data_IF_287835162971
#
_entry.id   IF_287835162971
#
_cell.length_a   1.000
_cell.length_b   1.000
_cell.length_c   1.000
_cell.angle_alpha   90.00
_cell.angle_beta   90.00
_cell.angle_gamma   90.00
#
_symmetry.space_group_name_H-M   'P 1'
#
loop_
_entity.id
_entity.type
_entity.pdbx_description
1 polymer ?
#
# COMPACT_ATOMS: atom_id res chain seq x y z
N UNK A 1 -41.55 4.92 -1.79
CA UNK A 1 -40.17 5.45 -2.19
C UNK A 1 -40.04 4.05 -3.41
N UNK A 2 -40.12 4.38 -4.82
CA UNK A 2 -39.60 3.47 -6.31
C UNK A 2 -38.46 2.42 -5.51
N UNK A 3 -38.53 1.56 -5.46
CA UNK A 3 -37.21 0.53 -5.63
C UNK A 3 -37.32 0.42 -7.14
N UNK A 4 -35.85 1.05 -7.44
CA UNK A 4 -35.83 0.64 -9.13
C UNK A 4 -35.10 -0.37 -8.77
N UNK A 5 -35.37 -1.56 -9.44
CA UNK A 5 -35.01 -2.80 -9.39
C UNK A 5 -33.46 -2.95 -10.08
N UNK A 6 -32.45 -2.60 -9.53
CA UNK A 6 -31.07 -2.00 -10.22
C UNK A 6 -30.73 -3.82 -10.37
N UNK A 7 -30.45 -4.24 -11.60
CA UNK A 7 -29.74 -5.87 -11.98
C UNK A 7 -28.62 -5.16 -12.02
N UNK A 8 -27.72 -5.94 -11.71
CA UNK A 8 -26.13 -5.56 -11.72
C UNK A 8 -25.73 -6.46 -12.30
N UNK A 9 -26.03 -7.19 -12.62
CA UNK A 9 -25.40 -9.05 -13.19
C UNK A 9 -24.49 -8.48 -14.26
N UNK A 10 -23.36 -9.04 -14.24
CA UNK A 10 -22.64 -9.51 -15.22
C UNK A 10 -22.28 -7.91 -15.69
N UNK A 11 -22.23 -6.70 -15.02
CA UNK A 11 -21.85 -5.31 -15.33
C UNK A 11 -20.36 -5.05 -14.87
N UNK A 12 -19.46 -4.42 -15.57
CA UNK A 12 -18.52 -4.15 -15.23
C UNK A 12 -18.52 -2.64 -14.09
N UNK A 13 -18.39 -2.79 -13.20
CA UNK A 13 -18.71 -1.48 -11.91
C UNK A 13 -17.50 -1.06 -11.20
N UNK A 14 -16.03 -1.36 -11.66
CA UNK A 14 -15.09 -0.86 -11.74
C UNK A 14 -15.00 0.74 -11.59
N UNK A 15 -14.87 0.67 -9.77
CA UNK A 15 -14.14 2.43 -9.44
C UNK A 15 -15.41 3.39 -9.07
N UNK A 16 -16.49 2.19 -9.02
CA UNK A 16 -17.93 3.02 -8.62
C UNK A 16 -17.94 2.88 -7.20
N UNK A 17 -18.69 4.17 -6.64
CA UNK A 17 -19.11 4.14 -5.29
C UNK A 17 -20.61 4.06 -4.89
N UNK A 18 -20.96 3.16 -3.82
CA UNK A 18 -22.06 3.11 -3.63
C UNK A 18 -21.98 3.63 -2.18
N UNK A 19 -21.69 4.22 -1.30
CA UNK A 19 -21.03 5.00 -0.13
C UNK A 19 -22.63 4.63 0.14
N UNK A 20 -22.82 4.68 1.62
CA UNK A 20 -23.99 4.63 2.29
C UNK A 20 -25.58 4.61 1.90
N UNK A 21 -25.72 3.59 0.62
CA UNK A 21 -26.31 3.39 -0.78
C UNK A 21 -27.72 2.09 0.27
N UNK A 22 -28.81 1.83 0.20
CA UNK A 22 -29.55 0.83 0.67
C UNK A 22 -29.52 0.03 -0.86
N UNK A 23 -28.76 -0.98 -0.83
CA UNK A 23 -28.87 -2.08 -2.15
C UNK A 23 -29.43 -3.95 -1.59
N UNK A 24 -30.00 -3.61 -0.29
CA UNK A 24 -30.76 -4.70 -0.25
C UNK A 24 -31.13 -5.79 -1.27
N UNK A 25 -31.17 -7.23 -1.24
CA UNK A 25 -31.36 -8.24 -2.09
C UNK A 25 -30.90 -8.23 -3.49
N UNK A 26 -30.26 -6.85 -4.06
CA UNK A 26 -30.06 -6.63 -5.01
C UNK A 26 -28.81 -8.09 -5.74
N UNK A 27 -28.87 -7.96 -7.02
CA UNK A 27 -28.15 -9.51 -7.61
C UNK A 27 -26.89 -8.28 -8.33
N UNK A 28 -25.36 -8.82 -7.46
CA UNK A 28 -23.97 -8.47 -8.35
C UNK A 28 -23.48 -9.76 -9.22
N UNK A 29 -24.43 -10.91 -8.62
CA UNK A 29 -23.69 -12.27 -9.12
C UNK A 29 -22.96 -11.93 -10.81
N UNK A 30 -21.69 -12.56 -10.94
CA UNK A 30 -20.38 -12.60 -11.98
C UNK A 30 -20.37 -11.08 -12.03
N UNK A 31 -20.21 -10.39 -11.41
CA UNK A 31 -19.96 -8.61 -11.42
C UNK A 31 -18.07 -8.47 -11.44
N UNK A 32 -17.98 -7.83 -11.95
CA UNK A 32 -16.30 -6.67 -11.70
C UNK A 32 -16.32 -5.68 -10.31
N UNK A 33 -16.36 -6.13 -9.12
CA UNK A 33 -16.65 -4.42 -8.02
C UNK A 33 -15.02 -4.63 -7.84
N UNK A 34 -14.36 -4.78 -8.73
CA UNK A 34 -12.73 -3.93 -8.42
C UNK A 34 -12.66 -2.42 -7.98
N UNK A 35 -12.32 -2.36 -6.83
CA UNK A 35 -12.04 -0.64 -7.13
C UNK A 35 -13.55 -0.16 -6.13
N UNK A 36 -14.73 -0.58 -6.15
CA UNK A 36 -15.34 -0.67 -5.78
C UNK A 36 -15.29 -0.15 -4.19
N UNK A 37 -16.17 1.10 -3.93
CA UNK A 37 -16.83 1.85 -2.48
C UNK A 37 -17.96 1.21 -1.51
N UNK A 38 -18.47 0.28 -1.56
CA UNK A 38 -19.38 -0.13 -0.45
C UNK A 38 -19.35 0.48 0.93
N UNK A 39 -18.78 1.04 1.43
CA UNK A 39 -18.38 2.20 2.79
C UNK A 39 -19.79 2.64 3.40
N UNK A 40 -20.69 1.98 4.54
CA UNK A 40 -21.36 2.32 4.74
C UNK A 40 -22.88 1.68 4.23
N UNK A 41 -22.99 0.96 3.16
CA UNK A 41 -23.72 0.23 2.34
C UNK A 41 -24.63 -0.76 2.87
N UNK A 42 -25.93 -0.63 3.39
CA UNK A 42 -26.74 -1.81 3.63
C UNK A 42 -27.06 -2.87 2.15
N UNK A 43 -26.86 -3.99 1.84
CA UNK A 43 -26.42 -4.68 1.83
C UNK A 43 -27.42 -6.38 1.91
N UNK A 44 -28.15 -6.02 2.94
CA UNK A 44 -29.24 -7.53 3.59
C UNK A 44 -29.35 -8.19 2.21
N UNK A 45 -29.33 -9.25 2.25
CA UNK A 45 -29.30 -10.62 1.34
C UNK A 45 -29.13 -10.23 -0.40
N UNK A 46 -27.52 -9.34 -0.40
CA UNK A 46 -27.29 -8.75 -1.63
C UNK A 46 -26.62 -10.52 -2.27
N UNK A 47 -26.63 -10.71 -3.74
CA UNK A 47 -26.18 -11.68 -3.96
C UNK A 47 -24.99 -11.04 -4.63
N UNK A 48 -23.70 -11.59 -4.40
CA UNK A 48 -22.41 -11.48 -4.93
C UNK A 48 -21.64 -12.89 -5.33
N UNK A 49 -22.59 -13.95 -5.67
CA UNK A 49 -21.71 -15.08 -6.51
C UNK A 49 -20.70 -14.70 -7.62
N UNK A 50 -19.73 -15.15 -7.71
CA UNK A 50 -18.73 -15.31 -8.53
C UNK A 50 -18.09 -13.88 -8.61
N UNK A 51 -18.36 -13.25 -7.70
CA UNK A 51 -17.67 -11.58 -7.72
C UNK A 51 -16.46 -11.60 -7.76
N UNK A 52 -15.49 -10.70 -8.90
CA UNK A 52 -14.34 -10.35 -8.47
C UNK A 52 -14.04 -8.90 -7.93
N UNK A 53 -13.29 -9.02 -6.44
CA UNK A 53 -13.11 -7.88 -5.59
C UNK A 53 -11.59 -7.50 -5.89
N UNK A 54 -11.11 -6.45 -5.32
CA UNK A 54 -9.62 -5.81 -5.21
C UNK A 54 -9.45 -4.91 -6.04
N UNK A 55 -7.99 -4.54 -6.41
CA UNK A 55 -7.37 -3.55 -7.04
C UNK A 55 -7.67 -3.30 -8.66
N UNK A 56 -7.90 -2.31 -9.02
CA UNK A 56 -8.52 -2.17 -10.64
C UNK A 56 -7.17 -1.38 -11.43
N UNK A 57 -6.83 -1.73 -12.18
CA UNK A 57 -5.66 -1.38 -13.24
C UNK A 57 -5.21 -0.02 -13.40
N UNK A 58 -6.57 0.47 -12.97
CA UNK A 58 -6.48 2.29 -13.08
C UNK A 58 -6.12 2.42 -11.68
N UNK A 59 -6.42 2.05 -10.46
CA UNK A 59 -5.66 2.25 -9.26
C UNK A 59 -4.44 1.97 -8.79
N UNK A 60 -3.88 0.79 -9.52
CA UNK A 60 -2.36 0.28 -9.99
C UNK A 60 -1.76 1.68 -10.93
N UNK A 61 -2.23 2.13 -11.89
CA UNK A 61 -1.91 2.79 -12.54
C UNK A 61 -1.43 4.07 -11.83
N UNK A 62 -2.64 4.51 -11.32
CA UNK A 62 -2.40 6.12 -10.03
C UNK A 62 -1.37 6.16 -9.48
N UNK A 63 -1.21 4.61 -8.61
CA UNK A 63 -0.07 4.51 -7.89
C UNK A 63 1.09 4.33 -8.51
N UNK A 64 2.03 4.12 -9.59
CA UNK A 64 2.75 3.89 -10.23
C UNK A 64 3.16 5.10 -10.66
N UNK A 65 2.28 5.85 -11.05
CA UNK A 65 2.30 7.69 -11.14
C UNK A 65 2.88 8.48 -10.39
N UNK A 66 2.24 8.09 -9.41
CA UNK A 66 2.54 8.94 -8.23
C UNK A 66 3.89 8.40 -8.07
N UNK A 67 4.24 7.74 -7.67
CA UNK A 67 6.00 6.93 -6.70
C UNK A 67 6.65 7.65 -7.98
N UNK A 68 6.14 7.40 -9.59
CA UNK A 68 7.47 8.11 -10.26
C UNK A 68 7.52 9.72 -10.32
N UNK A 69 6.32 10.58 -10.20
CA UNK A 69 5.85 11.96 -10.01
C UNK A 69 6.99 12.61 -9.00
N UNK A 70 6.91 11.32 -7.89
CA UNK A 70 7.55 11.75 -6.55
C UNK A 70 8.93 11.94 -6.59
N UNK A 71 9.41 10.94 -7.34
CA UNK A 71 10.68 10.53 -7.76
C UNK A 71 11.47 11.81 -8.62
N UNK A 72 10.73 11.70 -9.62
CA UNK A 72 11.22 12.88 -10.60
C UNK A 72 11.04 14.79 -9.90
N UNK A 73 10.13 14.57 -8.77
CA UNK A 73 10.38 16.10 -8.36
C UNK A 73 11.32 16.04 -7.10
N UNK A 74 11.78 14.76 -6.47
CA UNK A 74 13.05 15.12 -5.84
C UNK A 74 14.02 15.30 -6.63
N UNK A 75 14.69 13.77 -7.97
CA UNK A 75 15.65 14.92 -8.89
C UNK A 75 15.65 15.86 -8.66
N UNK A 76 14.72 16.70 -9.44
CA UNK A 76 14.75 18.01 -9.12
C UNK A 76 15.06 19.16 -7.70
N UNK A 77 14.69 18.79 -6.86
CA UNK A 77 15.09 19.12 -5.70
C UNK A 77 16.42 18.81 -5.50
N UNK A 78 17.24 17.88 -5.66
CA UNK A 78 18.43 17.38 -5.15
C UNK A 78 19.59 18.03 -6.15
N UNK A 79 19.01 18.49 -7.42
CA UNK A 79 19.81 19.11 -8.18
C UNK A 79 19.91 21.04 -7.80
N UNK A 80 19.05 21.46 -7.71
CA UNK A 80 18.50 22.91 -7.46
C UNK A 80 19.72 22.76 -6.08
N UNK A 81 19.30 22.01 -4.74
CA UNK A 81 19.95 22.02 -3.60
C UNK A 81 21.61 21.67 -4.19
N UNK A 82 21.62 20.85 -4.92
CA UNK A 82 23.31 20.47 -5.36
C UNK A 82 23.95 21.90 -5.95
N UNK A 83 23.10 22.30 -6.62
CA UNK A 83 23.67 23.57 -7.59
C UNK A 83 23.54 24.88 -6.29
N UNK A 84 22.46 25.12 -5.17
CA UNK A 84 22.93 25.93 -4.10
C UNK A 84 24.36 25.61 -3.28
N UNK A 85 24.41 24.50 -3.26
CA UNK A 85 25.72 23.71 -2.72
C UNK A 85 27.22 24.37 -3.51
N UNK A 86 26.98 23.84 -4.55
CA UNK A 86 28.11 24.41 -5.60
C UNK A 86 27.93 25.69 -5.24
N UNK A 87 27.55 26.42 -5.28
CA UNK A 87 26.95 28.18 -5.92
C UNK A 87 27.91 28.24 -4.15
N UNK A 88 27.68 28.23 -3.33
CA UNK A 88 27.78 28.69 -1.70
C UNK A 88 29.29 28.17 -1.87
N UNK A 89 29.96 27.12 -2.07
CA UNK A 89 31.27 26.52 -2.32
C UNK A 89 32.15 27.24 -3.00
N UNK A 90 31.69 27.54 -4.06
CA UNK A 90 32.56 28.62 -5.08
C UNK A 90 32.64 29.92 -4.25
N UNK A 91 31.52 30.89 -4.05
CA UNK A 91 31.88 31.82 -3.30
C UNK A 91 32.63 31.82 -2.36
N UNK A 92 32.60 30.94 -1.18
CA UNK A 92 33.84 30.75 0.11
C UNK A 92 34.88 30.79 -0.37
N UNK A 93 35.01 29.81 -1.38
CA UNK A 93 36.38 29.58 -1.91
C UNK A 93 37.02 30.78 -2.00
N UNK A 94 36.29 31.21 -3.12
CA UNK A 94 36.59 32.87 -3.40
C UNK A 94 37.10 34.13 -2.18
N UNK A 95 36.39 33.61 -1.02
CA UNK A 95 36.49 34.79 -0.23
C UNK A 95 37.33 34.60 0.93
N UNK A 96 37.58 33.38 0.84
CA UNK A 96 38.66 32.35 2.28
C UNK A 96 39.84 31.29 1.33
N UNK A 97 40.02 31.28 0.52
CA UNK A 97 41.34 31.27 -0.72
C UNK A 97 41.53 29.41 0.03
N UNK A 98 42.59 29.19 0.12
CA UNK A 98 43.40 28.22 0.24
C UNK A 98 43.03 27.65 1.90
N UNK A 99 42.36 28.25 2.30
CA UNK A 99 41.97 28.28 4.04
C UNK A 99 40.97 27.18 3.96
N UNK A 100 39.99 27.92 3.16
CA UNK A 100 38.52 27.08 2.61
C UNK A 100 38.96 25.52 2.59
N UNK A 101 39.95 25.80 1.70
CA UNK A 101 39.89 24.31 0.73
C UNK A 101 40.63 23.27 1.77
N UNK A 102 40.99 23.51 2.73
CA UNK A 102 41.63 22.64 3.73
C UNK A 102 40.71 22.59 4.91
N UNK A 103 39.83 23.01 4.78
CA UNK A 103 38.21 22.71 5.77
C UNK A 103 37.08 22.06 4.80
N UNK A 104 37.20 22.75 3.65
CA UNK A 104 36.00 22.07 2.66
C UNK A 104 35.67 20.91 2.71
N UNK A 105 36.80 19.91 2.73
CA UNK A 105 36.79 18.06 2.90
C UNK A 105 35.97 17.84 4.52
N UNK A 106 35.84 18.52 5.01
CA UNK A 106 35.17 18.21 6.77
C UNK A 106 33.57 18.76 6.36
N UNK A 107 33.44 19.81 6.24
CA UNK A 107 32.32 20.52 5.31
C UNK A 107 30.90 19.21 4.27
N UNK A 108 32.35 18.45 3.39
CA UNK A 108 31.93 17.87 2.77
C UNK A 108 31.06 16.25 2.99
N UNK A 109 31.87 15.97 3.91
CA UNK A 109 32.05 14.70 5.08
C UNK A 109 30.99 15.24 6.14
N UNK A 110 30.89 16.25 6.85
CA UNK A 110 29.77 16.46 7.47
C UNK A 110 28.07 16.65 6.96
N UNK A 111 28.13 16.91 5.71
CA UNK A 111 27.12 17.13 5.09
C UNK A 111 26.63 15.29 4.66
N UNK A 112 27.59 14.96 3.97
CA UNK A 112 27.26 13.66 3.84
C UNK A 112 26.86 12.85 5.42
N UNK A 113 27.31 13.01 6.55
CA UNK A 113 27.27 12.94 7.86
C UNK A 113 25.38 12.80 8.17
N UNK A 114 25.46 14.26 7.79
CA UNK A 114 24.20 14.98 8.56
C UNK A 114 22.95 14.00 7.38
N UNK A 115 22.99 14.09 5.62
CA UNK A 115 22.26 13.29 5.06
C UNK A 115 22.37 11.81 5.53
N UNK A 116 23.25 11.31 6.36
CA UNK A 116 23.11 9.63 6.89
C UNK A 116 22.56 9.69 7.92
N UNK A 117 22.85 11.08 9.02
CA UNK A 117 21.98 10.59 10.23
C UNK A 117 20.35 11.18 10.34
N UNK A 118 19.67 11.77 9.38
CA UNK A 118 18.72 12.63 8.96
C UNK A 118 17.98 11.73 8.52
N UNK A 119 18.40 10.49 7.57
CA UNK A 119 17.90 9.05 7.42
C UNK A 119 17.74 8.30 8.11
N UNK A 120 18.48 7.93 8.95
CA UNK A 120 17.62 7.26 10.33
C UNK A 120 17.02 7.83 11.17
N UNK A 121 17.14 8.85 11.14
CA UNK A 121 16.20 10.21 12.41
C UNK A 121 14.52 9.76 11.49
N UNK A 122 14.45 10.04 10.30
CA UNK A 122 13.62 9.62 9.40
C UNK A 122 12.60 8.37 9.43
N UNK A 123 14.08 7.11 9.85
CA UNK A 123 13.15 6.16 9.46
C UNK A 123 12.07 5.85 10.96
N UNK A 124 12.68 6.62 12.03
CA UNK A 124 11.87 6.80 13.24
C UNK A 124 10.75 7.64 13.55
N UNK A 125 10.40 8.46 12.67
CA UNK A 125 9.15 9.38 12.60
C UNK A 125 8.42 9.04 11.84
N UNK A 126 8.40 7.87 10.97
CA UNK A 126 7.72 7.28 10.25
C UNK A 126 6.53 6.48 10.58
N UNK A 127 5.59 6.92 11.53
CA UNK A 127 4.34 6.36 12.09
C UNK A 127 3.53 6.24 10.76
N UNK A 128 2.86 4.76 10.31
CA UNK A 128 1.69 4.97 9.34
C UNK A 128 0.75 6.03 8.89
N UNK A 129 1.45 6.74 7.98
CA UNK A 129 0.67 7.74 7.70
C UNK A 129 0.06 7.83 6.38
N UNK A 130 -0.76 8.00 5.79
CA UNK A 130 -2.17 7.60 5.00
C UNK A 130 -1.61 8.17 3.31
N UNK A 131 -2.14 6.84 2.65
CA UNK A 131 -2.68 6.55 1.56
C UNK A 131 -1.79 7.38 0.51
N UNK A 132 -1.57 8.73 0.39
CA UNK A 132 -1.13 9.86 -0.65
C UNK A 132 0.47 9.91 -0.16
N UNK A 133 0.33 10.26 0.86
CA UNK A 133 1.93 11.05 1.23
C UNK A 133 2.90 9.19 1.89
N UNK A 134 2.49 8.33 1.38
CA UNK A 134 3.33 7.14 2.46
C UNK A 134 4.10 6.49 1.11
N UNK A 135 3.52 6.34 0.27
CA UNK A 135 4.23 5.93 -0.91
C UNK A 135 4.89 6.27 -1.95
N UNK A 136 4.59 8.03 -2.13
CA UNK A 136 5.50 9.09 -2.47
C UNK A 136 6.97 9.13 -1.85
N UNK A 137 6.90 8.95 -0.29
CA UNK A 137 7.77 8.83 0.72
C UNK A 137 8.85 8.03 0.36
N UNK A 138 7.85 6.69 0.48
CA UNK A 138 8.85 4.84 -0.32
C UNK A 138 9.66 5.35 -1.41
N UNK A 139 9.36 6.39 -2.15
CA UNK A 139 9.49 6.74 -3.91
C UNK A 139 11.01 7.42 -3.56
N UNK A 140 10.58 9.11 -2.78
CA UNK A 140 11.59 9.57 -2.64
C UNK A 140 12.89 8.90 -1.97
N UNK A 141 12.46 7.92 -0.48
CA UNK A 141 13.25 7.23 -0.01
C UNK A 141 14.52 6.14 -0.77
N UNK A 142 13.86 5.35 -2.05
CA UNK A 142 14.12 4.69 -3.07
C UNK A 142 15.22 5.23 -4.01
N UNK A 143 14.65 6.55 -4.33
CA UNK A 143 15.36 7.36 -5.02
C UNK A 143 16.78 8.01 -4.63
N UNK A 144 17.00 8.41 -3.28
CA UNK A 144 17.70 8.56 -2.43
C UNK A 144 19.03 7.64 -2.44
N UNK A 145 18.57 6.62 -2.14
CA UNK A 145 19.09 5.26 -1.82
C UNK A 145 19.85 4.94 -3.01
N UNK A 146 19.14 4.69 -4.26
CA UNK A 146 19.36 4.34 -4.97
C UNK A 146 20.44 5.21 -5.67
N UNK A 147 20.46 6.88 -5.20
CA UNK A 147 21.80 8.04 -5.58
C UNK A 147 22.83 7.82 -4.76
N UNK A 148 22.67 7.49 -3.55
CA UNK A 148 23.83 6.65 -2.96
C UNK A 148 24.79 5.98 -3.53
N UNK A 149 23.83 4.84 -3.14
CA UNK A 149 24.60 3.46 -4.12
C UNK A 149 25.31 3.69 -5.24
N UNK A 150 24.70 4.21 -6.19
CA UNK A 150 25.58 4.69 -7.53
C UNK A 150 26.74 5.54 -7.50
N UNK A 151 26.09 6.73 -6.11
CA UNK A 151 27.58 7.30 -6.00
C UNK A 151 28.81 6.71 -5.34
N UNK A 152 28.24 6.19 -4.44
CA UNK A 152 29.54 5.32 -3.59
C UNK A 152 30.05 4.08 -5.07
N UNK A 153 29.48 3.68 -5.86
CA UNK A 153 30.07 3.06 -6.87
C UNK A 153 30.98 3.77 -7.63
N UNK A 154 30.01 4.40 -8.34
CA UNK A 154 31.48 5.53 -9.31
C UNK A 154 32.53 5.61 -8.46
N UNK A 155 32.50 6.13 -6.82
CA UNK A 155 33.63 6.66 -6.45
C UNK A 155 34.65 5.33 -6.23
N UNK A 156 34.16 4.15 -5.97
CA UNK A 156 34.58 3.07 -5.52
C UNK A 156 35.55 2.28 -6.42
N UNK A 157 35.08 2.80 -8.29
CA UNK A 157 35.47 2.27 -8.87
C UNK A 157 36.22 3.23 -10.08
N UNK A 158 35.99 4.33 -9.71
CA UNK A 158 36.95 5.61 -10.44
C UNK A 158 37.84 5.83 -9.50
N UNK A 159 37.83 5.92 -8.17
CA UNK A 159 38.25 7.03 -7.40
C UNK A 159 39.95 5.69 -7.04
N UNK A 160 40.82 6.58 -6.45
CA UNK A 160 42.38 5.65 -6.29
C UNK A 160 42.30 5.09 -5.27
N UNK A 161 43.42 4.99 -4.57
CA UNK A 161 44.10 3.75 -3.63
C UNK A 161 43.10 3.38 -2.67
N UNK A 162 42.42 5.08 -2.03
CA UNK A 162 41.63 4.64 -0.90
C UNK A 162 40.73 4.34 -0.93
N UNK A 163 39.67 4.75 -2.38
CA UNK A 163 38.56 4.20 -2.61
C UNK A 163 37.92 3.18 -2.36
N UNK A 164 38.66 1.62 -2.17
CA UNK A 164 38.28 0.34 -1.91
C UNK A 164 37.64 0.37 -0.96
N UNK A 165 37.91 1.15 0.72
CA UNK A 165 37.21 1.47 1.71
C UNK A 165 35.79 1.93 1.55
N UNK A 166 35.37 2.42 0.12
CA UNK A 166 33.96 2.55 0.17
C UNK A 166 33.10 1.32 -0.57
N UNK A 167 33.78 0.32 -0.64
CA UNK A 167 33.01 -1.23 -0.81
C UNK A 167 32.27 -1.61 -0.08
N UNK A 168 32.51 -1.71 1.47
CA UNK A 168 31.38 -2.10 2.29
C UNK A 168 30.38 -1.36 2.55
N UNK A 169 30.10 0.29 2.16
CA UNK A 169 29.25 0.84 2.46
C UNK A 169 28.34 1.02 1.25
N UNK A 170 29.34 0.44 0.29
CA UNK A 170 28.39 0.82 -1.19
C UNK A 170 27.41 -0.62 -0.87
N UNK A 171 28.12 -1.50 -0.89
CA UNK A 171 27.08 -3.14 -0.60
C UNK A 171 25.76 -3.05 0.26
N UNK A 172 26.50 -2.29 1.71
CA UNK A 172 25.17 -2.19 2.40
C UNK A 172 23.96 -1.02 1.84
N UNK A 173 24.84 0.32 1.11
CA UNK A 173 23.82 0.60 1.03
C UNK A 173 22.70 -0.12 -0.72
N UNK A 174 23.49 -0.90 -1.74
CA UNK A 174 22.53 -1.63 -2.30
C UNK A 174 21.97 -2.53 -1.81
N UNK A 175 22.20 -3.08 -0.62
CA UNK A 175 21.15 -4.05 0.07
C UNK A 175 20.11 -3.30 0.89
N UNK A 176 20.25 -2.35 1.11
CA UNK A 176 18.72 -1.43 1.82
C UNK A 176 18.28 -0.59 0.71
N UNK A 177 18.73 -0.59 -0.41
CA UNK A 177 17.84 -0.30 -1.29
C UNK A 177 17.21 -1.01 -1.84
N UNK A 178 17.73 -2.39 -1.82
CA UNK A 178 17.03 -3.76 -2.15
C UNK A 178 15.90 -3.98 -1.69
N UNK A 179 16.18 -3.86 -0.17
CA UNK A 179 14.58 -3.62 1.23
C UNK A 179 13.77 -2.53 0.49
N UNK A 180 14.22 -1.74 0.20
CA UNK A 180 12.91 -0.17 0.01
C UNK A 180 12.40 -0.65 -1.32
N UNK A 181 13.04 -1.29 -2.44
CA UNK A 181 12.43 -1.78 -3.73
C UNK A 181 11.48 -2.57 -3.20
N UNK A 182 11.61 -3.72 -2.35
CA UNK A 182 10.30 -4.83 -2.32
C UNK A 182 9.82 -4.05 -1.23
N UNK A 183 9.64 -3.05 -0.48
CA UNK A 183 8.68 -2.40 0.10
C UNK A 183 7.70 -1.99 -0.46
N UNK A 184 8.45 -1.07 -1.60
CA UNK A 184 7.23 -0.26 -2.36
C UNK A 184 6.20 -0.76 -3.65
N UNK A 185 7.33 -2.09 -3.85
CA UNK A 185 6.09 -3.37 -4.78
C UNK A 185 5.33 -3.52 -3.66
N UNK A 186 5.48 -4.41 -2.28
CA UNK A 186 4.40 -4.31 -1.38
C UNK A 186 3.52 -3.25 -1.03
N UNK A 187 4.09 -1.88 -1.19
CA UNK A 187 3.10 -0.88 -0.85
C UNK A 187 1.83 -0.96 -2.25
N UNK A 188 2.35 -1.10 -3.25
CA UNK A 188 1.47 -0.81 -4.33
C UNK A 188 0.74 -2.57 -4.26
N UNK A 189 1.33 -3.37 -3.99
CA UNK A 189 0.09 -4.82 -3.65
C UNK A 189 -0.51 -4.78 -2.51
N UNK A 190 -0.49 -3.89 -1.96
CA UNK A 190 -1.12 -4.26 -0.36
C UNK A 190 -2.11 -3.21 -0.22
N UNK A 191 -2.50 -2.46 -1.03
CA UNK A 191 -3.72 -1.34 -1.30
C UNK A 191 -5.06 -2.15 -1.15
N UNK A 192 -5.73 -1.90 -0.46
CA UNK A 192 -6.90 -2.04 -0.80
C UNK A 192 -7.39 -1.27 -2.15
N UNK A 193 -8.14 -1.82 -3.11
CA UNK A 193 -9.16 -2.05 -3.98
C UNK A 193 -10.46 -1.79 -3.58
N UNK A 194 -11.40 -2.57 -2.88
CA UNK A 194 -12.66 -2.73 -3.36
C UNK A 194 -12.87 -2.60 -1.27
N UNK A 195 -13.92 -1.66 -1.35
CA UNK A 195 -14.58 -1.81 0.46
C UNK A 195 -15.69 -1.89 0.95
N UNK A 196 -15.72 -2.83 1.74
CA UNK A 196 -16.86 -2.63 2.49
C UNK A 196 -16.96 -2.60 3.91
N UNK A 197 -16.33 -1.22 4.21
CA UNK A 197 -16.04 -0.73 5.45
C UNK A 197 -17.23 -0.19 6.30
N UNK A 198 -17.69 -0.86 7.24
CA UNK A 198 -18.90 -0.42 8.19
C UNK A 198 -20.07 -0.77 6.85
N UNK A 199 -20.06 -1.69 6.06
CA UNK A 199 -21.24 -2.30 5.23
C UNK A 199 -21.96 -3.60 6.11
N UNK A 200 -23.81 -3.14 6.21
CA UNK A 200 -24.29 -4.31 6.43
C UNK A 200 -24.23 -5.47 5.59
N UNK A 201 -23.58 -6.67 5.32
CA UNK A 201 -23.89 -7.62 4.97
C UNK A 201 -24.68 -8.82 5.14
N UNK A 202 -25.16 -8.54 5.93
CA UNK A 202 -26.14 -9.63 6.06
C UNK A 202 -27.27 -10.76 5.49
N UNK A 203 -26.50 -12.08 5.74
CA UNK A 203 -27.31 -12.62 5.15
C UNK A 203 -26.97 -12.77 3.27
N UNK A 204 -25.73 -12.11 2.88
CA UNK A 204 -25.23 -11.98 2.00
C UNK A 204 -24.52 -13.14 1.31
N UNK A 205 -24.83 -13.52 0.33
CA UNK A 205 -24.13 -14.50 -0.75
C UNK A 205 -23.20 -14.49 -0.88
N UNK A 206 -21.95 -15.22 -0.81
CA UNK A 206 -20.31 -14.64 -1.19
C UNK A 206 -19.80 -15.80 -2.16
N UNK A 207 -20.62 -17.07 -2.42
CA UNK A 207 -20.79 -18.33 -3.17
C UNK A 207 -19.33 -17.76 -4.18
N UNK A 208 -18.34 -18.66 -4.15
CA UNK A 208 -17.05 -18.95 -5.22
C UNK A 208 -16.76 -17.58 -5.85
N UNK A 209 -16.54 -16.73 -4.41
CA UNK A 209 -16.22 -15.28 -4.79
C UNK A 209 -14.56 -15.55 -4.68
N UNK A 210 -14.24 -14.54 -5.26
CA UNK A 210 -12.45 -13.81 -5.14
C UNK A 210 -12.60 -12.61 -4.72
N UNK A 211 -11.70 -12.62 -3.45
CA UNK A 211 -11.24 -11.49 -2.66
C UNK A 211 -10.10 -11.11 -2.84
N UNK A 212 -9.67 -10.39 -3.02
CA UNK A 212 -8.33 -9.63 -3.39
C UNK A 212 -7.88 -8.32 -2.92
N UNK A 213 -7.21 -7.33 -1.87
CA UNK A 213 -7.41 -6.39 -1.42
C UNK A 213 -8.77 -5.41 -1.18
N UNK A 214 -9.12 -6.63 -0.61
CA UNK A 214 -10.64 -6.31 0.02
C UNK A 214 -10.68 -5.48 1.70
N UNK A 215 -11.77 -4.53 2.01
CA UNK A 215 -12.12 -4.10 3.63
C UNK A 215 -13.30 -4.20 4.10
N UNK A 216 -13.13 -5.54 4.61
CA UNK A 216 -14.57 -5.89 5.79
C UNK A 216 -14.00 -5.08 6.87
N UNK A 217 -13.49 -4.31 7.17
CA UNK A 217 -12.95 -3.63 8.41
C UNK A 217 -14.52 -3.04 8.93
N UNK A 218 -15.19 -3.21 10.20
CA UNK A 218 -16.45 -2.78 11.10
C UNK A 218 -17.66 -3.24 10.26
N UNK A 219 -16.98 -4.38 9.17
CA UNK A 219 -18.96 -4.74 8.49
C UNK A 219 -19.63 -6.32 9.30
N UNK A 220 -20.41 -5.96 9.39
CA UNK A 220 -21.54 -7.50 9.58
C UNK A 220 -21.78 -8.04 8.95
N UNK A 221 -21.18 -9.28 9.14
CA UNK A 221 -20.94 -10.22 8.51
C UNK A 221 -22.22 -11.41 8.96
N UNK A 222 -22.72 -11.35 9.89
CA UNK A 222 -23.67 -12.50 9.98
C UNK A 222 -24.41 -12.72 9.15
N UNK A 223 -24.44 -14.28 9.12
CA UNK A 223 -25.09 -15.17 7.86
C UNK A 223 -24.62 -14.94 6.75
N UNK A 224 -23.46 -14.66 6.23
CA UNK A 224 -22.57 -14.60 4.51
C UNK A 224 -22.53 -16.25 4.15
N UNK A 225 -22.97 -16.33 3.18
CA UNK A 225 -22.55 -17.58 2.55
C UNK A 225 -20.90 -17.59 2.08
N UNK A 226 -20.12 -18.35 2.73
CA UNK A 226 -18.37 -18.31 2.12
C UNK A 226 -18.27 -19.52 0.85
N UNK A 227 -19.16 -20.43 0.40
CA UNK A 227 -18.90 -21.56 -0.08
C UNK A 227 -18.07 -21.41 -1.36
N UNK A 228 -16.77 -21.87 -1.05
CA UNK A 228 -15.47 -21.59 -2.43
C UNK A 228 -15.35 -20.38 -2.29
N UNK A 229 -15.22 -20.01 -1.12
CA UNK A 229 -14.41 -18.14 -1.00
C UNK A 229 -12.79 -18.23 -1.25
N UNK A 230 -11.96 -17.67 -1.65
CA UNK A 230 -10.91 -17.16 -1.84
C UNK A 230 -10.12 -16.56 -1.53
N UNK A 231 -9.72 -15.92 -0.17
CA UNK A 231 -9.57 -15.09 0.57
C UNK A 231 -7.27 -14.83 0.01
N UNK A 232 -6.91 -13.56 -0.33
CA UNK A 232 -5.57 -12.93 -0.24
C UNK A 232 -5.89 -12.76 1.10
N UNK A 233 -3.72 -12.93 1.58
CA UNK A 233 -3.40 -11.96 2.20
C UNK A 233 -3.36 -10.40 2.99
N UNK A 234 -3.65 -9.61 2.06
CA UNK A 234 -4.12 -8.12 2.33
C UNK A 234 -5.63 -8.00 2.46
N UNK A 235 -6.37 -8.84 2.33
CA UNK A 235 -7.82 -8.77 2.70
C UNK A 235 -7.96 -8.31 4.31
N UNK A 236 -8.83 -7.13 4.54
CA UNK A 236 -8.90 -6.51 6.27
C UNK A 236 -10.11 -7.17 6.94
N UNK A 237 -10.30 -7.52 8.14
CA UNK A 237 -11.19 -7.78 8.69
C UNK A 237 -11.23 -7.36 10.30
N UNK A 238 -10.57 -6.57 10.09
CA UNK A 238 -10.77 -5.33 11.32
C UNK A 238 -11.89 -5.09 12.44
N UNK A 239 -11.96 -5.64 12.98
CA UNK A 239 -13.27 -5.35 14.07
C UNK A 239 -14.69 -5.71 13.19
N UNK A 240 -15.00 -6.49 12.05
CA UNK A 240 -15.96 -7.39 11.74
C UNK A 240 -16.58 -7.89 12.76
N UNK A 241 -17.82 -7.66 12.34
CA UNK A 241 -19.05 -7.99 13.44
C UNK A 241 -19.37 -9.58 12.31
N UNK A 242 -19.42 -10.90 12.70
CA UNK A 242 -20.28 -12.51 12.44
C UNK A 242 -20.64 -13.28 13.50
N UNK A 243 -21.97 -13.19 13.79
CA UNK A 243 -22.14 -14.07 15.28
C UNK A 243 -21.86 -15.71 14.55
N UNK A 244 -22.47 -15.64 12.58
CA UNK A 244 -22.10 -17.10 12.15
C UNK A 244 -21.95 -16.69 11.05
N UNK A 245 -21.99 -17.89 9.95
CA UNK A 245 -21.68 -18.03 8.65
C UNK A 245 -22.41 -19.22 7.89
N UNK A 246 -22.40 -19.21 6.63
CA UNK A 246 -23.04 -20.56 6.12
C UNK A 246 -22.07 -21.37 5.29
N UNK A 247 -21.79 -22.93 5.03
CA UNK A 247 -20.91 -23.49 4.57
C UNK A 247 -21.44 -23.56 2.95
N UNK A 248 -22.68 -23.53 2.83
CA UNK A 248 -22.96 -24.12 1.56
C UNK A 248 -24.45 -23.27 1.43
N UNK A 249 -24.88 -23.39 -0.05
CA UNK A 249 -26.34 -23.21 -0.54
C UNK A 249 -27.15 -23.31 0.39
N UNK A 250 -27.14 -24.81 0.57
CA UNK A 250 -27.95 -25.33 1.60
C UNK A 250 -27.98 -24.86 3.00
N UNK A 251 -27.20 -24.06 3.83
CA UNK A 251 -27.33 -22.71 4.94
C UNK A 251 -26.81 -23.49 6.05
N UNK A 252 -26.07 -24.71 6.09
CA UNK A 252 -24.85 -25.05 6.71
C UNK A 252 -24.73 -23.83 7.96
N UNK A 253 -25.01 -24.06 8.83
CA UNK A 253 -24.42 -23.08 10.03
C UNK A 253 -23.53 -23.17 10.25
N UNK A 254 -22.26 -22.72 10.48
CA UNK A 254 -20.85 -22.23 11.41
C UNK A 254 -20.75 -21.23 12.26
N UNK A 255 -20.87 -21.45 13.51
CA UNK A 255 -20.71 -22.54 14.12
C UNK A 255 -22.06 -22.81 14.31
N UNK A 256 -22.75 -24.07 14.63
CA UNK A 256 -23.65 -24.95 14.36
C UNK A 256 -24.78 -24.37 15.67
N UNK A 257 -24.21 -24.30 17.00
CA UNK A 257 -24.60 -23.85 17.85
C UNK A 257 -24.52 -22.41 18.48
N UNK A 258 -23.32 -22.01 18.55
CA UNK A 258 -23.00 -20.86 19.15
C UNK A 258 -22.85 -19.72 18.17
N UNK A 259 -22.64 -18.59 18.66
CA UNK A 259 -22.05 -17.60 18.16
C UNK A 259 -20.18 -17.03 17.76
N UNK A 260 -20.13 -16.68 17.31
CA UNK A 260 -18.53 -16.52 17.35
C UNK A 260 -18.32 -15.63 18.41
N UNK A 261 -17.32 -16.15 18.75
CA UNK A 261 -16.16 -14.57 19.84
C UNK A 261 -15.42 -13.89 19.12
N UNK A 262 -15.25 -12.73 19.64
CA UNK A 262 -14.21 -11.78 19.98
C UNK A 262 -13.09 -12.41 18.87
N UNK A 263 -12.50 -11.56 18.03
CA UNK A 263 -11.12 -12.51 17.33
C UNK A 263 -11.23 -13.75 16.85
N UNK A 264 -12.09 -14.99 17.25
CA UNK A 264 -12.32 -15.99 17.00
C UNK A 264 -12.74 -16.51 15.24
N UNK A 265 -13.50 -14.94 14.49
CA UNK A 265 -13.80 -15.10 13.08
C UNK A 265 -12.45 -14.79 12.41
N UNK A 266 -11.22 -14.01 12.94
CA UNK A 266 -10.29 -13.39 12.22
C UNK A 266 -9.34 -14.73 11.92
N UNK A 267 -9.61 -15.80 13.28
CA UNK A 267 -8.40 -17.29 13.45
C UNK A 267 -9.22 -17.98 12.29
N UNK A 268 -10.01 -18.18 12.25
CA UNK A 268 -10.69 -18.83 11.67
C UNK A 268 -10.73 -18.76 9.83
N UNK A 269 -10.71 -16.95 9.37
CA UNK A 269 -10.97 -16.70 7.89
C UNK A 269 -9.40 -17.30 7.77
N UNK A 270 -8.40 -16.83 8.31
CA UNK A 270 -6.81 -16.97 8.20
C UNK A 270 -6.84 -18.32 7.29
N UNK A 271 -7.47 -19.44 7.50
CA UNK A 271 -7.29 -20.67 7.22
C UNK A 271 -7.64 -20.62 5.59
N UNK A 272 -8.08 -19.85 5.21
CA UNK A 272 -8.79 -19.75 3.39
C UNK A 272 -7.84 -18.58 3.23
N UNK A 273 -6.51 -18.06 3.44
CA UNK A 273 -5.18 -17.43 3.06
C UNK A 273 -4.68 -17.89 2.05
N UNK A 274 -4.93 -17.94 1.01
CA UNK A 274 -3.63 -18.25 0.22
C UNK A 274 -2.16 -18.10 0.50
N UNK A 275 -1.55 -19.05 0.59
CA UNK A 275 -0.15 -18.62 0.42
C UNK A 275 1.19 -18.62 -1.10
#
# INVERSE_FOLDING_TARGET
>A
MSSQNYDYKDQNLQDQSFVGQDLSGIDFSGTDLRGCDFTRAILVGANFERVVTGQTQQQINTAILSIIMGAIAMIGIIAILSYVVIMIDNQLFLLFGETYRKISGIFSSILLFMLYFFQGNIFKLFPKTSSFFGNSSLSILFALMLFLTLGLAVISFTGGGESFLLLIPMVISAIVTFKVFTWLIESIKSRIGTSFKKANLTNANFTHTLIENTDFSFALLTGICIDGWMLDSHTLFANSQCDYLYWNPQRERYPHDNNFQADELKKFLSKFIKN
#
